data_IF_403618001364
#
_entry.id   IF_403618001364
#
_cell.length_a   1.000
_cell.length_b   1.000
_cell.length_c   1.000
_cell.angle_alpha   90.00
_cell.angle_beta   90.00
_cell.angle_gamma   90.00
#
_symmetry.space_group_name_H-M   'P 1'
#
loop_
_entity.id
_entity.type
_entity.pdbx_description
1 polymer ?
#
# COMPACT_ATOMS: atom_id res chain seq x y z
N UNK A 1 20.14 9.13 -8.65
CA UNK A 1 20.26 7.65 -8.58
C UNK A 1 20.67 7.59 -7.21
N UNK A 2 19.87 6.71 -6.48
CA UNK A 2 19.55 6.85 -4.98
C UNK A 2 21.06 5.58 -5.00
N UNK A 3 22.37 5.46 -4.19
CA UNK A 3 23.54 4.69 -3.98
C UNK A 3 22.95 3.47 -3.46
N UNK A 4 23.43 2.26 -4.17
CA UNK A 4 23.07 1.17 -3.10
C UNK A 4 22.09 0.23 -3.57
N UNK A 5 20.90 0.73 -4.17
CA UNK A 5 19.85 0.18 -4.92
C UNK A 5 19.81 -0.09 -6.44
N UNK A 6 19.75 -1.63 -7.04
CA UNK A 6 19.30 -1.71 -8.13
C UNK A 6 18.43 -1.65 -8.66
N UNK A 7 17.76 -0.62 -9.17
CA UNK A 7 16.29 -0.49 -9.67
C UNK A 7 16.11 -1.14 -11.04
N UNK A 8 17.81 -1.53 -11.69
CA UNK A 8 16.82 -2.32 -13.27
C UNK A 8 16.14 -3.15 -13.04
N UNK A 9 16.11 -4.04 -11.67
CA UNK A 9 14.82 -5.01 -11.19
C UNK A 9 13.94 -3.96 -11.14
N UNK A 10 12.42 -4.97 -12.21
CA UNK A 10 11.15 -4.49 -11.64
C UNK A 10 10.73 -5.22 -10.43
N UNK A 11 10.58 -4.26 -9.01
CA UNK A 11 9.73 -4.86 -8.40
C UNK A 11 8.30 -5.45 -8.74
N UNK A 12 8.09 -6.78 -8.69
CA UNK A 12 6.55 -7.34 -8.88
C UNK A 12 5.79 -7.05 -7.69
N UNK A 13 5.85 -7.55 -6.53
CA UNK A 13 5.37 -7.18 -5.47
C UNK A 13 6.48 -6.57 -4.08
N UNK A 14 5.62 -5.72 -3.62
CA UNK A 14 6.25 -5.16 -2.17
C UNK A 14 5.28 -5.46 -0.85
N UNK A 15 5.66 -6.70 -0.30
CA UNK A 15 5.13 -6.46 0.97
C UNK A 15 5.53 -5.32 2.17
N UNK A 16 5.09 -4.58 3.23
CA UNK A 16 5.32 -3.50 3.59
C UNK A 16 3.98 -3.90 5.09
N UNK A 17 4.03 -5.34 6.00
CA UNK A 17 3.68 -5.26 6.47
C UNK A 17 4.54 -4.96 7.75
N UNK A 18 3.89 -4.28 8.90
CA UNK A 18 4.24 -4.01 10.19
C UNK A 18 4.35 -4.80 11.48
N UNK A 19 3.37 -5.37 11.44
CA UNK A 19 2.62 -6.07 12.59
C UNK A 19 3.04 -7.38 11.92
N UNK A 20 3.55 -8.50 11.60
CA UNK A 20 4.04 -9.48 11.03
C UNK A 20 3.80 -10.81 11.89
N UNK A 21 2.37 -11.74 11.46
CA UNK A 21 1.85 -12.54 12.15
C UNK A 21 2.01 -13.73 11.09
N UNK A 22 1.81 -14.85 12.07
CA UNK A 22 1.44 -16.45 10.62
C UNK A 22 0.23 -15.83 9.96
N UNK A 23 -0.39 -15.31 10.46
CA UNK A 23 -1.73 -15.42 9.57
C UNK A 23 -1.91 -14.15 8.48
N UNK A 24 -0.81 -12.79 8.78
CA UNK A 24 -0.65 -11.93 7.70
C UNK A 24 0.52 -12.54 6.67
N UNK A 25 0.92 -12.90 7.21
CA UNK A 25 2.33 -14.38 6.38
C UNK A 25 1.76 -15.00 5.48
N UNK A 26 0.70 -15.85 5.52
CA UNK A 26 0.32 -16.86 5.02
C UNK A 26 -0.51 -16.06 3.96
N UNK A 27 -1.46 -15.26 4.65
CA UNK A 27 -2.21 -13.83 3.35
C UNK A 27 -1.30 -13.69 2.60
N UNK A 28 -0.20 -12.83 2.68
CA UNK A 28 0.79 -12.69 1.51
C UNK A 28 1.56 -13.74 0.73
N UNK A 29 1.82 -15.00 1.30
CA UNK A 29 2.15 -16.45 0.84
C UNK A 29 1.17 -16.47 -0.39
N UNK A 30 -0.08 -16.88 0.07
CA UNK A 30 -1.84 -17.01 -1.14
C UNK A 30 -1.32 -15.86 -2.12
N UNK A 31 -1.60 -14.51 -1.56
CA UNK A 31 -1.80 -13.54 -2.69
C UNK A 31 -0.57 -13.64 -3.79
N UNK A 32 0.82 -14.45 -3.05
CA UNK A 32 1.86 -14.06 -3.61
C UNK A 32 2.00 -15.48 -4.96
N UNK A 33 1.40 -16.65 -4.74
CA UNK A 33 1.23 -17.78 -5.69
C UNK A 33 0.25 -17.75 -6.75
N UNK A 34 -1.29 -17.18 -6.13
CA UNK A 34 -1.89 -16.84 -7.44
C UNK A 34 -1.61 -15.76 -8.07
N UNK A 35 -0.98 -14.74 -7.86
CA UNK A 35 -0.87 -13.69 -9.00
C UNK A 35 0.33 -14.17 -10.45
N UNK A 36 1.14 -15.36 -10.17
CA UNK A 36 2.05 -16.26 -10.23
C UNK A 36 3.10 -15.09 -10.96
N UNK A 37 3.70 -14.28 -10.21
CA UNK A 37 4.26 -13.59 -10.42
C UNK A 37 5.99 -13.67 -10.09
N UNK A 38 6.37 -13.32 -10.80
CA UNK A 38 8.01 -14.02 -10.67
C UNK A 38 8.65 -13.29 -9.43
N UNK A 39 8.39 -14.00 -8.50
CA UNK A 39 8.50 -13.61 -7.03
C UNK A 39 10.22 -13.06 -6.88
N UNK A 40 10.31 -11.87 -7.12
CA UNK A 40 11.77 -10.96 -6.53
C UNK A 40 11.39 -11.07 -4.91
N UNK A 41 11.19 -11.95 -4.34
CA UNK A 41 10.78 -12.01 -3.08
C UNK A 41 11.80 -10.94 -2.27
N UNK A 42 11.69 -9.72 -2.46
CA UNK A 42 12.29 -8.65 -1.12
C UNK A 42 11.77 -8.90 0.13
N UNK A 43 12.22 -9.46 0.90
CA UNK A 43 12.02 -9.54 2.67
C UNK A 43 13.27 -8.76 3.08
N UNK A 44 12.61 -7.73 3.63
CA UNK A 44 12.97 -6.33 4.18
C UNK A 44 13.42 -7.30 5.08
N UNK A 45 14.39 -8.04 5.14
CA UNK A 45 14.50 -8.23 6.47
C UNK A 45 15.34 -6.73 6.88
N UNK A 46 15.18 -6.33 8.20
CA UNK A 46 15.72 -5.82 9.16
C UNK A 46 17.21 -5.41 9.96
N UNK A 47 17.59 -6.66 9.24
CA UNK A 47 19.41 -6.90 9.18
C UNK A 47 19.99 -6.34 8.06
N UNK A 48 19.39 -6.04 7.21
CA UNK A 48 20.25 -4.92 5.54
C UNK A 48 20.92 -4.26 6.20
N UNK A 49 21.54 -3.94 6.52
CA UNK A 49 23.09 -3.03 6.54
C UNK A 49 23.41 -1.50 5.28
N UNK A 50 21.92 -1.31 5.60
CA UNK A 50 21.53 -0.08 4.91
C UNK A 50 21.85 1.54 5.75
N UNK A 51 23.36 2.14 5.49
CA UNK A 51 23.80 3.65 6.28
C UNK A 51 22.49 4.26 6.29
N UNK A 52 22.70 4.76 7.39
CA UNK A 52 21.21 5.47 8.25
C UNK A 52 20.77 7.13 6.69
N UNK A 53 21.53 6.96 5.81
CA UNK A 53 21.96 8.33 5.48
C UNK A 53 20.15 8.59 4.40
N UNK A 54 20.27 6.98 3.76
CA UNK A 54 19.44 7.23 2.67
C UNK A 54 18.00 6.48 2.57
N UNK A 55 17.44 6.31 4.05
CA UNK A 55 16.50 5.20 4.29
C UNK A 55 15.01 5.23 3.92
N UNK A 56 15.12 6.47 4.03
CA UNK A 56 13.76 7.23 3.65
C UNK A 56 13.46 7.08 2.07
N UNK A 57 14.32 7.18 1.13
CA UNK A 57 13.85 7.48 -0.40
C UNK A 57 13.76 5.87 -0.71
N UNK A 58 15.30 5.46 -0.56
CA UNK A 58 14.86 3.83 -0.55
C UNK A 58 13.48 3.13 -0.42
N UNK A 59 13.14 3.70 1.32
CA UNK A 59 11.76 3.13 1.53
C UNK A 59 10.34 3.75 0.26
N UNK A 60 10.89 5.16 0.33
CA UNK A 60 9.34 5.06 -0.93
C UNK A 60 9.72 4.72 -2.12
N UNK A 61 11.05 4.60 -2.88
CA UNK A 61 11.41 3.59 -3.77
C UNK A 61 10.59 2.31 -4.14
N UNK A 62 10.90 1.74 -2.83
CA UNK A 62 9.82 0.61 -3.17
C UNK A 62 8.65 0.47 -3.33
N UNK A 63 8.21 1.61 -2.88
CA UNK A 63 6.78 1.82 -3.11
C UNK A 63 6.49 2.56 -4.57
N UNK A 64 7.76 3.26 -4.86
CA UNK A 64 7.38 3.51 -6.40
C UNK A 64 7.75 2.86 -7.41
N UNK A 65 8.72 1.83 -7.69
CA UNK A 65 9.18 1.33 -8.54
C UNK A 65 8.18 -0.59 -8.36
N UNK A 66 7.61 -0.20 -7.33
CA UNK A 66 6.51 -1.89 -7.49
C UNK A 66 5.11 -1.85 -8.13
N UNK A 67 5.07 -2.69 -8.72
CA UNK A 67 3.53 -2.75 -9.66
C UNK A 67 2.38 -3.31 -8.37
N UNK A 68 2.96 -3.91 -7.60
CA UNK A 68 1.46 -4.04 -5.95
C UNK A 68 2.47 -4.40 -5.21
N UNK A 69 1.43 -3.62 -4.26
CA UNK A 69 1.98 -3.55 -2.37
C UNK A 69 1.04 -4.41 -1.79
N UNK A 70 1.45 -5.09 -0.37
CA UNK A 70 1.08 -5.86 0.45
C UNK A 70 1.27 -4.67 1.80
N UNK A 71 -0.17 -3.90 2.35
CA UNK A 71 0.43 -3.34 3.91
C UNK A 71 -0.42 -3.30 4.92
N UNK A 72 -0.49 -3.00 6.23
CA UNK A 72 -0.91 -2.98 7.24
C UNK A 72 -0.43 -1.59 7.28
N UNK A 73 -0.19 -0.99 6.88
CA UNK A 73 0.25 0.66 7.57
C UNK A 73 -0.41 1.36 6.58
N UNK A 74 -0.78 2.60 7.73
CA UNK A 74 -1.54 3.83 6.76
C UNK A 74 -0.74 4.75 5.94
N UNK A 75 0.80 4.80 6.16
CA UNK A 75 1.77 4.98 5.45
C UNK A 75 1.93 4.06 3.77
N UNK A 76 1.76 3.39 3.92
CA UNK A 76 1.60 2.18 3.25
C UNK A 76 0.43 2.10 1.98
N UNK A 77 -1.25 2.39 2.86
CA UNK A 77 -2.26 3.26 1.92
C UNK A 77 -1.35 3.89 1.37
N UNK A 78 -1.02 5.35 1.89
CA UNK A 78 -1.09 7.26 1.48
C UNK A 78 -0.50 6.91 0.11
N UNK A 79 0.85 5.72 0.10
CA UNK A 79 1.66 6.39 -0.73
C UNK A 79 1.30 5.08 -2.00
N UNK A 80 0.78 4.03 -1.93
CA UNK A 80 0.36 3.16 -2.91
C UNK A 80 -1.09 4.17 -3.92
N UNK A 81 -1.86 4.84 -2.87
CA UNK A 81 -2.50 5.65 -3.45
C UNK A 81 -1.72 6.64 -4.42
N UNK A 82 -0.99 7.89 -4.14
CA UNK A 82 -0.14 8.66 -4.44
C UNK A 82 0.68 7.64 -5.62
N UNK A 83 1.15 6.69 -5.47
CA UNK A 83 1.73 6.50 -7.13
C UNK A 83 1.14 5.63 -7.79
N UNK A 84 -0.18 5.30 -7.00
CA UNK A 84 -1.45 4.87 -8.55
C UNK A 84 -0.81 3.14 -8.95
N UNK A 85 -0.29 2.87 -7.11
CA UNK A 85 -0.06 1.20 -7.16
C UNK A 85 -1.57 0.44 -6.88
N UNK A 86 -1.32 -1.01 -7.50
CA UNK A 86 -2.31 -1.91 -7.02
C UNK A 86 -1.62 -2.48 -5.99
N UNK A 87 -2.98 -2.92 -4.87
CA UNK A 87 -2.61 -2.61 -3.31
C UNK A 87 -3.86 -3.47 -2.72
N UNK A 88 -3.31 -3.74 -1.51
CA UNK A 88 -4.04 -5.18 -0.73
C UNK A 88 -3.87 -4.06 0.76
N UNK A 89 -4.91 -4.21 1.61
CA UNK A 89 -4.61 -3.76 3.03
C UNK A 89 -4.89 -5.07 3.71
N UNK A 90 -3.88 -5.47 4.79
CA UNK A 90 -4.67 -6.12 5.23
C UNK A 90 -4.86 -5.60 6.81
N UNK A 91 -6.06 -5.47 6.95
CA UNK A 91 -7.23 -4.85 8.29
C UNK A 91 -7.20 -6.07 9.31
N UNK A 92 -5.93 -5.53 9.95
CA UNK A 92 -6.14 -5.97 11.80
C UNK A 92 -7.10 -4.97 12.39
N UNK A 93 -8.25 -5.62 12.98
CA UNK A 93 -9.22 -4.61 13.79
C UNK A 93 -8.63 -4.10 15.40
N UNK A 94 -7.25 -4.83 16.01
CA UNK A 94 -6.66 -3.96 16.51
C UNK A 94 -5.52 -2.76 15.98
N UNK A 95 -5.72 -2.52 14.92
CA UNK A 95 -5.06 -1.20 14.04
C UNK A 95 -5.42 -0.59 13.41
N UNK A 96 -6.14 0.88 13.27
CA UNK A 96 -5.92 1.69 12.67
C UNK A 96 -7.01 1.19 11.85
N UNK A 97 -8.19 0.42 11.53
CA UNK A 97 -8.67 0.06 10.51
C UNK A 97 -9.59 1.16 10.56
N UNK A 98 -10.04 2.29 11.11
CA UNK A 98 -11.42 3.16 10.87
C UNK A 98 -10.63 4.41 10.15
N UNK A 99 -9.73 4.23 9.62
CA UNK A 99 -8.76 5.12 9.22
C UNK A 99 -7.80 5.13 7.52
N UNK A 100 -8.35 3.55 7.87
CA UNK A 100 -8.01 3.11 6.51
C UNK A 100 -9.44 2.93 5.83
N UNK A 101 -10.54 2.80 6.55
CA UNK A 101 -11.66 2.84 6.23
C UNK A 101 -12.48 4.07 5.32
N UNK A 102 -11.82 5.19 6.31
CA UNK A 102 -12.59 6.46 6.28
C UNK A 102 -11.53 7.16 4.99
N UNK A 103 -9.95 6.97 4.58
CA UNK A 103 -9.98 6.74 3.38
C UNK A 103 -10.39 6.67 2.01
N UNK A 104 -10.47 5.10 2.16
CA UNK A 104 -10.66 4.17 1.13
C UNK A 104 -12.05 4.38 0.58
N UNK A 105 -13.05 4.47 1.60
CA UNK A 105 -14.32 4.94 1.15
C UNK A 105 -14.49 6.73 0.69
N UNK A 106 -13.70 7.29 0.91
CA UNK A 106 -13.77 8.80 0.18
C UNK A 106 -13.39 8.40 -1.17
N UNK A 107 -12.52 7.60 -1.64
CA UNK A 107 -12.27 6.96 -3.28
C UNK A 107 -13.13 5.92 -3.77
N UNK A 108 -13.87 5.01 -3.03
CA UNK A 108 -14.17 3.96 -3.71
C UNK A 108 -13.75 2.99 -3.32
N UNK A 109 -12.81 2.66 -2.66
CA UNK A 109 -12.19 1.78 -2.24
C UNK A 109 -11.98 0.73 -1.38
N UNK A 110 -13.06 0.41 -0.67
CA UNK A 110 -13.24 -0.44 -0.01
C UNK A 110 -12.62 -2.02 0.50
N UNK A 111 -13.23 -2.41 -0.72
CA UNK A 111 -12.88 -3.74 -2.00
C UNK A 111 -11.05 -3.84 -1.24
N UNK A 112 -10.18 -3.51 -1.19
CA UNK A 112 -9.51 -3.24 -0.99
C UNK A 112 -8.39 -4.05 0.37
N UNK A 113 -9.78 -4.05 1.54
CA UNK A 113 -9.50 -4.14 2.72
C UNK A 113 -9.72 -5.90 2.78
N UNK A 114 -8.37 -6.18 3.19
CA UNK A 114 -8.81 -8.04 3.28
C UNK A 114 -8.69 -7.99 5.31
N UNK A 115 -9.56 -8.74 5.79
CA UNK A 115 -9.59 -8.92 7.12
C UNK A 115 -9.21 -9.74 7.64
N UNK A 116 -7.94 -10.12 8.36
CA UNK A 116 -6.81 -11.00 8.56
C UNK A 116 -7.67 -12.37 9.60
N UNK A 117 -8.82 -11.59 9.74
CA UNK A 117 -9.12 -12.91 11.10
C UNK A 117 -10.68 -13.59 10.07
N UNK A 118 -10.94 -13.17 9.16
CA UNK A 118 -11.98 -14.27 8.24
C UNK A 118 -11.17 -13.82 7.09
N UNK A 119 -10.24 -13.92 6.62
CA UNK A 119 -9.85 -14.16 5.38
C UNK A 119 -9.90 -15.92 4.84
N UNK A 120 -10.45 -15.40 3.90
CA UNK A 120 -10.63 -17.11 3.18
C UNK A 120 -9.92 -16.88 1.48
N UNK A 121 -9.28 -18.08 1.22
CA UNK A 121 -9.20 -18.28 -0.24
C UNK A 121 -9.60 -17.40 -1.32
N UNK A 122 -11.14 -17.51 -1.16
CA UNK A 122 -12.07 -16.37 -2.25
C UNK A 122 -11.85 -15.51 -2.22
N UNK A 123 -11.39 -14.38 -0.70
CA UNK A 123 -11.54 -13.07 -1.36
C UNK A 123 -9.98 -12.28 -1.99
N UNK A 124 -8.98 -13.31 -2.79
CA UNK A 124 -8.24 -13.20 -3.37
C UNK A 124 -8.92 -12.66 -4.99
N UNK A 125 -10.06 -12.93 -4.84
CA UNK A 125 -10.68 -12.88 -6.10
C UNK A 125 -10.07 -10.79 -6.27
N UNK A 126 -10.25 -10.53 -5.47
CA UNK A 126 -10.27 -8.71 -5.52
C UNK A 126 -8.94 -8.49 -6.36
N UNK A 127 -7.57 -9.58 -6.70
CA UNK A 127 -6.85 -9.28 -7.66
C UNK A 127 -6.88 -9.55 -9.03
N UNK A 128 -8.01 -9.67 -9.32
CA UNK A 128 -8.51 -9.48 -10.88
C UNK A 128 -9.11 -8.11 -11.01
N UNK A 129 -9.63 -7.11 -9.75
CA UNK A 129 -10.37 -5.95 -9.95
C UNK A 129 -9.00 -4.82 -10.16
N UNK A 130 -8.40 -4.66 -11.27
CA UNK A 130 -7.57 -3.65 -11.34
C UNK A 130 -8.38 -1.96 -10.41
N UNK A 131 -7.30 -1.52 -9.90
CA UNK A 131 -8.00 -0.33 -9.30
C UNK A 131 -7.79 0.74 -10.60
N UNK A 132 -9.08 1.72 -10.85
CA UNK A 132 -9.28 2.43 -11.81
C UNK A 132 -8.37 3.79 -11.33
N UNK A 133 -7.73 4.49 -11.70
CA UNK A 133 -6.90 5.46 -11.38
C UNK A 133 -7.35 6.91 -11.74
N UNK A 134 -7.62 6.85 -13.12
CA UNK A 134 -8.61 8.05 -13.58
C UNK A 134 -9.49 8.36 -12.82
N UNK A 135 -10.65 7.70 -12.23
CA UNK A 135 -11.80 8.12 -10.92
C UNK A 135 -11.32 7.91 -9.82
N UNK A 136 -10.46 7.47 -9.29
CA UNK A 136 -9.58 7.87 -8.23
C UNK A 136 -9.28 8.89 -7.70
N UNK A 137 -8.11 9.34 -8.65
CA UNK A 137 -7.23 10.41 -8.75
C UNK A 137 -8.25 11.44 -9.19
N UNK A 138 -9.40 11.57 -10.06
CA UNK A 138 -10.69 12.69 -9.72
C UNK A 138 -11.07 12.88 -8.20
N UNK A 139 -11.60 11.92 -7.87
CA UNK A 139 -12.40 12.02 -6.16
C UNK A 139 -11.39 12.64 -5.40
N UNK A 140 -10.03 12.16 -5.36
CA UNK A 140 -8.80 12.85 -4.42
C UNK A 140 -8.76 14.15 -4.93
N UNK A 141 -8.43 14.57 -5.92
CA UNK A 141 -8.50 16.30 -6.69
C UNK A 141 -9.82 17.03 -5.81
N UNK A 142 -10.90 16.36 -5.52
CA UNK A 142 -11.83 17.17 -5.23
C UNK A 142 -11.53 16.91 -4.14
N UNK A 143 -11.17 16.11 -3.10
CA UNK A 143 -11.17 16.04 -1.56
C UNK A 143 -9.96 17.15 -1.66
N UNK A 144 -8.22 17.28 -2.14
CA UNK A 144 -8.09 18.41 -2.21
C UNK A 144 -8.31 19.70 -2.28
N UNK A 145 -9.12 19.81 -3.18
CA UNK A 145 -9.75 21.33 -3.06
C UNK A 145 -10.92 21.38 -1.75
N UNK A 146 -11.08 20.89 -1.85
CA UNK A 146 -11.88 21.11 -0.11
C UNK A 146 -11.47 21.04 0.79
N UNK A 147 -10.18 20.46 1.39
CA UNK A 147 -9.08 20.60 1.91
C UNK A 147 -8.12 22.08 1.96
N UNK A 148 -8.01 22.35 0.80
CA UNK A 148 -7.42 23.62 0.54
C UNK A 148 -8.29 24.50 0.53
N UNK A 149 -9.65 24.38 0.33
CA UNK A 149 -10.91 25.86 0.63
C UNK A 149 -10.96 25.85 2.40
N UNK A 150 -10.80 24.87 2.64
CA UNK A 150 -10.97 24.68 4.56
C UNK A 150 -9.80 25.52 5.17
N UNK A 151 -7.99 25.19 4.36
CA UNK A 151 -7.42 25.74 5.05
C UNK A 151 -7.35 27.56 4.80
N UNK A 152 -7.34 28.01 3.57
CA UNK A 152 -7.34 29.29 2.97
C UNK A 152 -8.55 29.83 3.93
N UNK A 153 -9.51 29.32 4.11
CA UNK A 153 -10.80 30.45 4.96
C UNK A 153 -10.56 30.20 6.14
N UNK A 154 -9.84 29.19 7.17
CA UNK A 154 -9.02 28.86 8.42
C UNK A 154 -8.43 29.86 8.44
N UNK A 155 -7.14 30.52 7.59
CA UNK A 155 -5.80 31.01 7.64
C UNK A 155 -6.59 33.43 6.84
N UNK A 156 -7.11 32.92 6.79
CA UNK A 156 -7.55 34.30 6.45
C UNK A 156 -9.05 35.18 7.16
N UNK A 157 -9.30 34.25 8.14
CA UNK A 157 -9.90 34.69 9.20
C UNK A 157 -9.17 36.13 10.37
#
# INVERSE_FOLDING_TARGET
MIKGLDFSRKIELFNYVLDASEKSASIVDEISERMNLKIDKIYLNANSSLKSSNLIENWLAHFYYSDFIITDSFHGLVFSIIFNKQFIIIGNKSRGLSRFNSLLKLLDLENRIIDIDQFKTEDVAILNEKIDYLEVNKKLNMQKEISKTYLLNAIRG
#
